data_IF_893606174781
#
_entry.id   IF_893606174781
#
_cell.length_a   1.000
_cell.length_b   1.000
_cell.length_c   1.000
_cell.angle_alpha   90.00
_cell.angle_beta   90.00
_cell.angle_gamma   90.00
#
_symmetry.space_group_name_H-M   'P 1'
#
loop_
_entity.id
_entity.type
_entity.pdbx_description
1 polymer ?
#
# COMPACT_ATOMS: atom_id res chain seq x y z
N UNK A 1 33.43 1.00 -3.96
CA UNK A 1 32.10 1.99 -4.35
C UNK A 1 31.48 1.83 -3.52
N UNK A 2 30.86 3.18 -2.74
CA UNK A 2 29.84 2.72 -1.73
C UNK A 2 28.45 3.27 -3.01
N UNK A 3 27.47 1.89 -2.52
CA UNK A 3 26.23 2.34 -3.64
C UNK A 3 25.31 3.68 -3.02
N UNK A 4 25.71 4.53 -3.57
CA UNK A 4 24.56 6.09 -3.59
C UNK A 4 23.27 5.41 -3.53
N UNK A 5 22.69 4.64 -3.25
CA UNK A 5 20.99 3.84 -3.01
C UNK A 5 20.59 3.96 -1.34
N UNK A 6 19.82 5.40 -1.45
CA UNK A 6 18.99 5.69 -0.35
C UNK A 6 17.81 4.59 -0.30
N UNK A 7 17.56 3.74 0.60
CA UNK A 7 16.09 2.54 0.82
C UNK A 7 15.78 3.78 2.16
N UNK A 8 14.52 4.20 1.97
CA UNK A 8 13.66 4.46 2.87
C UNK A 8 12.49 4.28 3.15
N UNK A 9 11.89 4.28 4.53
CA UNK A 9 10.19 4.38 4.71
C UNK A 9 9.69 5.77 4.81
N UNK A 10 8.66 6.48 3.85
CA UNK A 10 8.02 7.44 4.38
C UNK A 10 6.85 7.13 5.28
N UNK A 11 6.43 7.78 6.21
CA UNK A 11 5.68 7.01 6.96
C UNK A 11 4.85 8.65 7.75
N UNK A 12 3.33 8.93 8.01
CA UNK A 12 2.53 10.22 8.25
C UNK A 12 1.82 9.46 9.75
N UNK A 13 2.23 10.06 11.00
CA UNK A 13 1.71 9.94 12.24
C UNK A 13 1.36 11.10 12.65
N UNK A 14 0.04 10.62 13.54
CA UNK A 14 -0.24 11.50 14.02
C UNK A 14 0.36 12.14 15.27
N UNK A 15 0.20 13.34 15.71
CA UNK A 15 1.06 13.60 17.22
C UNK A 15 1.06 12.81 18.13
N UNK A 16 0.01 12.30 18.74
CA UNK A 16 -0.18 11.44 19.53
C UNK A 16 0.10 10.47 19.31
N UNK A 17 0.32 9.89 18.34
CA UNK A 17 1.35 8.12 17.42
C UNK A 17 2.46 8.39 17.46
N UNK A 18 2.88 9.82 17.43
CA UNK A 18 4.51 9.76 17.49
C UNK A 18 4.90 9.72 18.85
N UNK A 19 4.59 10.53 19.37
CA UNK A 19 4.72 10.56 21.12
C UNK A 19 4.76 9.36 21.64
N UNK A 20 3.58 8.47 21.57
CA UNK A 20 3.07 7.18 21.65
C UNK A 20 4.75 6.17 21.50
N UNK A 21 4.87 6.28 20.28
CA UNK A 21 6.16 5.60 19.13
C UNK A 21 7.63 5.92 20.22
N UNK A 22 7.61 6.91 20.19
CA UNK A 22 8.86 8.08 21.04
C UNK A 22 9.66 7.64 22.58
N UNK A 23 8.15 7.14 23.27
CA UNK A 23 8.18 6.66 24.49
C UNK A 23 7.59 5.26 24.72
N UNK A 24 7.70 4.35 23.86
CA UNK A 24 7.80 2.97 23.84
C UNK A 24 8.97 2.03 23.96
N UNK A 25 8.59 1.08 24.79
CA UNK A 25 9.77 -0.09 24.63
C UNK A 25 10.10 -0.40 23.39
N UNK A 26 9.18 -1.02 22.14
CA UNK A 26 10.15 -1.03 20.76
C UNK A 26 11.16 -0.10 20.67
N UNK A 27 10.76 1.41 20.37
CA UNK A 27 11.99 2.43 20.18
C UNK A 27 13.25 2.15 21.00
N UNK A 28 12.84 1.79 22.22
CA UNK A 28 13.68 2.55 23.21
C UNK A 28 15.00 1.11 23.65
N UNK A 29 14.32 0.00 23.42
CA UNK A 29 15.01 -1.75 22.63
C UNK A 29 15.63 -1.35 21.39
N UNK A 30 15.62 -0.13 20.69
CA UNK A 30 16.50 -0.37 19.57
C UNK A 30 17.56 0.71 19.01
N UNK A 31 16.95 1.91 20.00
CA UNK A 31 17.73 3.28 19.92
C UNK A 31 19.31 3.31 20.50
N UNK A 32 19.98 3.61 19.52
CA UNK A 32 21.59 3.87 20.16
C UNK A 32 21.75 4.77 20.76
N UNK A 33 22.14 4.74 22.48
CA UNK A 33 22.32 5.66 23.27
C UNK A 33 23.01 6.86 22.97
N UNK A 34 22.43 8.41 22.98
CA UNK A 34 23.44 9.29 22.81
C UNK A 34 23.27 9.75 21.05
N UNK A 35 22.46 9.03 20.11
CA UNK A 35 22.80 9.09 18.60
C UNK A 35 21.41 10.45 18.37
N UNK A 36 20.73 11.11 19.40
CA UNK A 36 19.90 12.19 19.02
C UNK A 36 20.23 13.09 18.61
N UNK A 37 19.99 13.36 17.03
CA UNK A 37 20.30 15.07 16.69
C UNK A 37 19.60 15.77 16.33
N UNK A 38 19.45 17.27 16.47
CA UNK A 38 18.32 18.24 16.15
C UNK A 38 18.70 19.17 15.29
N UNK A 39 18.10 19.48 14.10
CA UNK A 39 18.26 20.46 13.23
C UNK A 39 17.66 21.21 12.09
N UNK A 40 17.83 22.39 12.51
CA UNK A 40 17.19 23.45 11.49
C UNK A 40 17.75 23.26 9.67
N UNK A 41 16.86 22.61 8.70
CA UNK A 41 17.23 22.36 7.78
C UNK A 41 16.50 23.25 6.68
N UNK A 42 16.79 23.63 5.66
CA UNK A 42 16.55 24.41 4.89
C UNK A 42 17.06 24.28 3.73
N UNK A 43 16.19 23.88 2.70
CA UNK A 43 16.12 23.40 1.63
C UNK A 43 15.94 23.56 0.16
N UNK A 44 16.47 24.41 -0.54
CA UNK A 44 16.24 25.14 -1.72
C UNK A 44 15.78 24.16 -3.20
N UNK A 45 14.95 23.75 -3.80
CA UNK A 45 14.51 22.95 -4.29
C UNK A 45 14.86 23.82 -5.81
N UNK A 46 15.72 23.25 -7.03
CA UNK A 46 16.02 24.03 -8.52
C UNK A 46 15.58 23.30 -9.33
N UNK A 47 15.44 23.85 -10.66
CA UNK A 47 15.18 23.07 -11.97
C UNK A 47 15.49 24.50 -12.74
N UNK A 48 15.98 23.72 -14.56
CA UNK A 48 15.70 24.66 -15.72
C UNK A 48 13.84 25.59 -15.66
N UNK A 49 13.79 26.56 -16.26
CA UNK A 49 12.67 27.06 -16.65
C UNK A 49 11.74 26.18 -17.37
N UNK A 50 12.14 25.46 -18.18
CA UNK A 50 11.33 24.43 -18.69
C UNK A 50 11.05 23.05 -18.51
N UNK A 51 11.37 22.79 -16.80
CA UNK A 51 11.84 21.69 -16.02
C UNK A 51 12.57 20.90 -16.70
N UNK A 52 13.48 20.84 -16.92
CA UNK A 52 14.41 19.48 -17.56
C UNK A 52 15.15 18.84 -16.56
N UNK A 53 15.31 18.91 -15.56
CA UNK A 53 15.58 18.10 -14.29
C UNK A 53 14.23 16.69 -14.65
N UNK A 54 13.29 17.83 -13.77
CA UNK A 54 12.30 16.51 -13.44
C UNK A 54 11.74 15.87 -14.85
N UNK A 55 11.41 16.40 -16.09
CA UNK A 55 11.22 16.01 -17.16
C UNK A 55 12.19 14.23 -17.37
N UNK A 56 13.75 14.35 -16.71
CA UNK A 56 14.23 13.73 -16.76
C UNK A 56 14.65 12.55 -15.36
N UNK A 57 13.86 12.56 -14.18
CA UNK A 57 13.47 12.13 -13.48
C UNK A 57 14.83 12.59 -12.64
N UNK A 58 14.82 13.84 -12.04
CA UNK A 58 15.79 14.38 -11.15
C UNK A 58 15.31 15.34 -10.12
N UNK A 59 15.49 15.24 -9.21
CA UNK A 59 15.40 16.20 -8.40
C UNK A 59 16.48 16.97 -7.28
N UNK A 60 17.04 18.31 -7.69
CA UNK A 60 18.12 19.16 -7.19
C UNK A 60 17.92 20.00 -5.89
N UNK A 61 18.70 19.80 -5.30
CA UNK A 61 18.27 20.97 -4.20
C UNK A 61 19.68 21.19 -3.51
N UNK A 62 19.63 22.59 -2.83
CA UNK A 62 20.90 22.64 -2.14
C UNK A 62 20.08 22.72 -0.93
N UNK A 63 20.73 22.48 0.31
CA UNK A 63 20.32 22.37 1.91
C UNK A 63 21.41 23.21 2.66
N UNK A 64 20.92 24.65 3.56
CA UNK A 64 21.00 24.96 4.43
C UNK A 64 21.50 23.96 5.67
N UNK A 65 22.35 23.53 6.26
CA UNK A 65 22.26 22.37 7.63
C UNK A 65 21.97 23.11 8.95
N UNK A 66 22.12 24.29 8.99
CA UNK A 66 22.05 25.11 10.10
C UNK A 66 23.17 24.87 10.93
N UNK A 67 23.96 24.84 10.51
CA UNK A 67 25.60 24.47 10.84
C UNK A 67 26.90 25.72 10.72
N UNK A 68 25.80 26.34 9.50
CA UNK A 68 26.90 27.08 8.46
C UNK A 68 27.44 26.24 7.59
N UNK A 69 27.02 24.44 7.02
CA UNK A 69 27.44 23.68 6.35
C UNK A 69 26.31 24.12 5.23
N UNK A 70 26.89 23.59 4.09
CA UNK A 70 25.79 23.28 2.96
C UNK A 70 25.80 22.19 2.36
N UNK A 71 24.81 21.90 1.47
CA UNK A 71 24.95 20.75 0.88
C UNK A 71 24.13 20.48 -0.38
N UNK A 72 24.25 20.20 -2.05
CA UNK A 72 23.93 20.29 -3.09
C UNK A 72 23.51 18.51 -3.18
N UNK A 73 22.37 18.14 -3.65
CA UNK A 73 21.93 17.34 -3.38
C UNK A 73 20.78 16.37 -4.91
N UNK A 74 21.30 15.51 -5.43
CA UNK A 74 20.59 15.18 -6.93
C UNK A 74 20.06 13.82 -5.99
N UNK A 75 18.84 13.62 -6.44
CA UNK A 75 18.45 12.32 -6.52
C UNK A 75 17.45 11.61 -7.66
N UNK A 76 17.39 10.65 -8.25
CA UNK A 76 16.92 10.05 -9.46
C UNK A 76 15.57 9.88 -9.07
N UNK A 77 14.90 9.36 -9.92
CA UNK A 77 13.49 8.51 -9.73
C UNK A 77 13.28 7.61 -8.96
N UNK A 78 12.59 7.54 -8.52
CA UNK A 78 12.12 6.31 -7.49
C UNK A 78 11.74 4.93 -7.95
N UNK A 79 11.84 4.32 -7.44
CA UNK A 79 11.43 3.01 -7.37
C UNK A 79 10.94 2.49 -6.16
N UNK A 80 9.61 2.96 -6.23
CA UNK A 80 8.38 2.66 -4.90
C UNK A 80 7.88 1.27 -4.98
N UNK A 81 7.91 0.77 -3.69
CA UNK A 81 7.34 -1.04 -3.55
C UNK A 81 7.01 -1.29 -2.45
N UNK A 82 5.83 -1.52 -1.75
CA UNK A 82 5.41 -1.89 -0.69
C UNK A 82 5.49 -0.62 0.83
N UNK A 83 5.65 0.20 0.25
CA UNK A 83 5.88 1.26 1.37
C UNK A 83 7.65 1.56 1.31
N UNK A 84 8.33 1.31 1.10
CA UNK A 84 9.31 1.16 0.76
C UNK A 84 10.30 1.97 -0.56
N UNK A 85 11.04 3.18 -0.38
CA UNK A 85 11.62 3.72 -1.80
C UNK A 85 13.14 3.45 -1.65
N UNK A 86 13.40 3.29 -2.81
CA UNK A 86 14.85 3.11 -3.62
C UNK A 86 15.06 3.78 -4.59
N UNK A 87 16.37 4.41 -4.47
CA UNK A 87 17.08 5.67 -5.58
C UNK A 87 17.96 5.82 -5.68
N UNK A 88 18.88 6.59 -5.90
CA UNK A 88 20.32 6.76 -6.34
C UNK A 88 20.26 8.40 -5.69
N UNK A 89 20.96 8.68 -4.64
CA UNK A 89 21.47 9.94 -3.93
C UNK A 89 22.72 10.12 -4.39
N UNK A 90 22.76 11.71 -4.64
CA UNK A 90 24.33 12.13 -4.73
C UNK A 90 24.62 13.37 -3.95
N UNK A 91 25.34 13.51 -2.93
CA UNK A 91 25.47 14.59 -2.15
C UNK A 91 27.02 15.22 -2.49
N UNK A 92 27.01 16.72 -2.76
CA UNK A 92 28.04 17.54 -2.52
C UNK A 92 27.97 18.49 -1.65
N UNK A 93 29.05 18.48 -0.60
CA UNK A 93 29.64 18.83 -0.22
C UNK A 93 29.98 20.55 -0.08
N UNK A 94 29.50 21.66 0.04
CA UNK A 94 29.38 23.06 -0.13
C UNK A 94 29.71 23.73 0.89
N UNK A 95 30.44 24.79 0.51
CA UNK A 95 30.63 25.90 1.39
C UNK A 95 30.00 27.18 1.61
N UNK A 96 29.13 26.75 0.51
CA UNK A 96 27.75 28.79 0.20
C UNK A 96 26.94 27.80 -0.20
N UNK A 97 25.80 28.79 0.08
CA UNK A 97 24.43 28.36 -0.23
C UNK A 97 24.44 29.18 -2.21
N UNK A 98 25.30 28.12 -2.96
CA UNK A 98 24.81 28.15 -4.46
C UNK A 98 25.04 27.40 -5.08
N UNK A 99 23.84 26.97 -5.86
CA UNK A 99 23.68 25.72 -6.87
C UNK A 99 24.34 25.34 -7.85
N UNK A 100 25.65 24.90 -7.48
CA UNK A 100 26.60 23.90 -8.20
C UNK A 100 25.45 22.91 -9.16
N UNK A 101 26.42 22.86 -10.09
CA UNK A 101 25.20 21.67 -11.07
C UNK A 101 26.15 20.68 -11.86
N UNK A 102 27.59 21.13 -11.43
CA UNK A 102 28.34 20.35 -12.01
C UNK A 102 29.02 19.13 -11.32
N UNK A 103 29.80 18.39 -11.56
CA UNK A 103 30.71 17.18 -10.82
C UNK A 103 29.73 16.16 -10.20
N UNK A 104 28.26 16.32 -10.51
CA UNK A 104 27.63 14.60 -10.17
C UNK A 104 27.77 13.34 -11.09
N UNK A 105 28.06 13.79 -12.57
CA UNK A 105 28.57 12.64 -12.87
C UNK A 105 29.85 11.60 -12.76
N UNK A 106 30.69 12.48 -12.28
CA UNK A 106 32.21 11.54 -11.79
C UNK A 106 31.80 11.15 -10.62
N UNK A 107 30.68 11.66 -9.95
CA UNK A 107 30.17 10.76 -8.60
C UNK A 107 29.40 9.52 -8.63
N UNK A 108 29.25 9.25 -9.97
CA UNK A 108 28.53 8.43 -10.17
C UNK A 108 26.79 8.25 -11.04
N UNK A 109 26.38 9.88 -10.98
CA UNK A 109 25.03 9.74 -11.88
C UNK A 109 24.94 9.09 -13.04
N UNK A 110 26.37 8.90 -13.64
CA UNK A 110 26.15 8.50 -15.34
C UNK A 110 25.35 9.81 -15.91
N UNK A 111 25.96 10.98 -16.37
CA UNK A 111 25.15 12.30 -16.57
C UNK A 111 25.67 13.43 -16.09
N UNK A 112 26.26 14.27 -16.66
CA UNK A 112 26.00 15.89 -15.71
C UNK A 112 24.62 16.58 -16.23
N UNK A 113 24.48 16.95 -15.44
CA UNK A 113 23.17 18.07 -15.01
C UNK A 113 23.50 19.60 -15.88
N UNK A 114 24.56 19.84 -15.94
CA UNK A 114 24.88 20.68 -17.13
C UNK A 114 24.40 20.62 -18.47
N UNK A 115 24.23 19.49 -18.56
CA UNK A 115 23.93 18.96 -20.04
C UNK A 115 22.17 19.03 -20.46
N UNK A 116 21.62 19.40 -19.31
CA UNK A 116 20.17 19.21 -19.02
C UNK A 116 19.65 20.97 -18.91
N UNK A 117 20.53 21.46 -18.21
CA UNK A 117 20.95 23.31 -18.03
C UNK A 117 21.66 24.03 -18.09
N UNK A 118 21.92 24.01 -19.79
CA UNK A 118 22.83 24.64 -20.47
C UNK A 118 22.77 26.44 -20.00
N UNK A 119 21.84 26.77 -19.64
CA UNK A 119 21.45 28.26 -19.01
C UNK A 119 20.97 28.27 -17.66
N UNK A 120 21.61 27.11 -16.97
CA UNK A 120 21.44 27.25 -15.61
C UNK A 120 20.01 27.17 -15.15
N UNK A 121 19.63 26.62 -13.52
CA UNK A 121 18.84 26.33 -12.86
C UNK A 121 18.09 27.86 -12.17
N UNK A 122 16.80 27.55 -11.92
CA UNK A 122 16.49 28.57 -11.03
C UNK A 122 15.81 27.83 -9.52
N UNK A 123 15.34 29.04 -8.52
CA UNK A 123 14.91 28.16 -7.50
C UNK A 123 13.45 28.26 -7.53
N UNK A 124 12.51 27.16 -7.32
CA UNK A 124 11.40 26.60 -8.14
C UNK A 124 10.61 26.98 -6.10
N UNK A 125 10.94 26.47 -5.38
CA UNK A 125 10.86 26.33 -3.77
C UNK A 125 11.54 25.97 -2.79
N UNK A 126 11.04 26.58 -1.56
CA UNK A 126 11.93 25.64 -0.57
C UNK A 126 10.96 25.32 1.01
N UNK A 127 11.68 24.01 1.17
CA UNK A 127 11.93 23.46 2.32
C UNK A 127 12.37 23.38 3.53
N UNK A 128 11.66 24.20 4.62
CA UNK A 128 12.37 24.36 5.94
C UNK A 128 11.20 23.57 7.05
N UNK A 129 12.29 22.62 7.44
CA UNK A 129 12.11 21.70 8.58
C UNK A 129 12.84 22.02 9.78
N UNK A 130 12.26 21.10 10.95
CA UNK A 130 13.35 20.98 11.74
C UNK A 130 13.37 19.72 12.35
N UNK A 131 14.39 19.06 11.98
CA UNK A 131 14.59 17.59 11.61
C UNK A 131 15.28 16.81 12.85
N UNK A 132 14.45 16.01 13.76
CA UNK A 132 15.28 15.72 14.87
C UNK A 132 15.76 13.99 14.36
N UNK A 133 16.66 12.97 14.40
CA UNK A 133 16.91 12.07 13.83
C UNK A 133 17.67 11.49 15.20
N UNK A 134 17.26 9.75 15.00
CA UNK A 134 18.36 9.00 16.05
C UNK A 134 18.36 7.77 15.32
N UNK A 135 19.61 7.32 15.81
CA UNK A 135 19.70 5.60 15.27
C UNK A 135 19.76 4.77 15.76
N UNK A 136 19.27 3.56 15.20
CA UNK A 136 18.29 2.67 15.32
C UNK A 136 19.31 1.47 15.44
N UNK A 137 19.58 0.75 16.34
CA UNK A 137 20.35 -0.56 16.09
C UNK A 137 19.13 -1.81 15.89
N UNK A 138 18.86 -2.28 14.55
CA UNK A 138 18.26 -3.49 14.25
C UNK A 138 18.82 -4.70 14.43
N UNK A 139 18.08 -5.75 14.80
CA UNK A 139 18.13 -7.18 14.22
C UNK A 139 18.70 -7.02 12.83
N UNK A 140 19.82 -7.34 12.45
CA UNK A 140 20.58 -7.59 10.97
C UNK A 140 20.68 -5.84 10.17
N UNK A 141 20.41 -4.63 11.19
CA UNK A 141 20.52 -3.73 10.11
C UNK A 141 20.49 -2.39 11.13
N UNK A 142 21.29 -1.44 10.62
CA UNK A 142 21.52 0.16 11.21
C UNK A 142 20.14 0.97 10.39
N UNK A 143 19.40 1.75 11.15
CA UNK A 143 18.46 2.65 9.85
C UNK A 143 18.48 3.84 11.00
N UNK A 144 18.27 4.79 10.29
CA UNK A 144 18.32 6.31 10.39
C UNK A 144 16.34 6.82 10.90
N UNK A 145 16.00 6.55 11.87
CA UNK A 145 14.47 7.59 11.88
C UNK A 145 14.85 8.82 12.31
N UNK A 146 14.35 9.41 11.40
CA UNK A 146 14.13 11.21 10.85
C UNK A 146 12.78 11.70 10.95
N UNK A 147 12.50 12.45 12.38
CA UNK A 147 11.51 13.33 12.76
C UNK A 147 11.21 14.43 11.83
N UNK A 148 10.31 14.45 10.78
CA UNK A 148 10.19 16.42 10.21
C UNK A 148 9.54 16.81 10.63
N UNK A 149 9.55 18.13 11.20
CA UNK A 149 8.39 18.97 11.19
C UNK A 149 8.71 20.48 10.53
N UNK A 150 7.38 20.85 9.38
CA UNK A 150 8.50 22.11 9.08
C UNK A 150 6.93 22.51 7.69
N UNK A 151 7.19 22.78 6.76
CA UNK A 151 6.82 23.29 5.66
C UNK A 151 7.13 23.53 4.10
N UNK A 152 6.60 23.34 3.26
CA UNK A 152 7.09 23.79 2.27
C UNK A 152 6.20 24.72 1.75
N UNK A 153 7.19 25.71 0.90
CA UNK A 153 6.51 26.70 0.81
C UNK A 153 6.90 27.14 -0.63
N UNK A 154 6.15 27.80 -1.65
CA UNK A 154 6.23 27.88 -2.93
C UNK A 154 5.41 29.05 -3.20
N UNK A 155 6.26 30.04 -3.38
CA UNK A 155 5.75 31.75 -3.18
C UNK A 155 4.75 31.98 -1.87
N UNK A 156 3.66 32.42 -2.39
CA UNK A 156 2.69 32.24 -1.33
C UNK A 156 1.53 31.25 -0.61
N UNK A 157 2.20 29.72 -1.67
CA UNK A 157 1.37 28.44 -1.39
C UNK A 157 2.36 28.08 -0.13
N UNK A 158 1.51 26.94 0.62
CA UNK A 158 2.63 26.27 1.59
C UNK A 158 1.43 24.95 2.10
N UNK A 159 2.73 24.10 2.27
CA UNK A 159 2.09 22.65 3.14
C UNK A 159 2.37 22.29 4.00
N UNK A 160 2.75 21.83 5.24
CA UNK A 160 3.06 21.73 6.33
C UNK A 160 3.48 20.05 6.03
N UNK A 161 4.71 20.01 6.54
CA UNK A 161 5.40 18.54 6.75
C UNK A 161 5.24 18.31 8.42
N UNK A 162 4.17 16.86 8.66
CA UNK A 162 4.72 16.23 10.00
C UNK A 162 4.74 14.85 9.61
N UNK A 163 6.45 14.23 9.34
CA UNK A 163 6.09 13.17 8.95
C UNK A 163 7.68 12.30 9.05
N UNK A 164 7.87 10.86 9.54
CA UNK A 164 8.91 10.16 9.60
C UNK A 164 9.46 9.69 7.96
N UNK A 165 10.58 9.27 8.47
CA UNK A 165 11.62 8.38 7.44
C UNK A 165 12.29 7.84 8.28
N UNK A 166 12.44 6.93 7.58
CA UNK A 166 13.59 5.53 8.42
C UNK A 166 13.86 4.72 7.24
N UNK A 167 15.39 5.79 7.60
CA UNK A 167 16.62 4.92 6.14
C UNK A 167 17.44 3.84 6.56
N UNK A 168 17.56 2.80 5.62
CA UNK A 168 18.68 2.01 5.79
C UNK A 168 19.91 2.54 6.10
N UNK A 169 20.58 2.61 6.86
CA UNK A 169 21.81 2.75 6.84
C UNK A 169 23.34 1.70 6.50
N UNK A 170 22.52 0.69 7.25
CA UNK A 170 23.52 -0.79 6.60
C UNK A 170 22.64 -2.06 6.77
N UNK A 171 23.13 -2.66 6.19
CA UNK A 171 22.16 -4.14 6.54
C UNK A 171 21.34 -4.64 5.96
N UNK A 172 20.12 -5.23 6.44
CA UNK A 172 18.88 -5.54 5.60
C UNK A 172 17.76 -5.48 5.88
N UNK A 173 17.13 -5.31 3.97
CA UNK A 173 16.07 -4.67 4.29
C UNK A 173 14.84 -5.19 4.72
N UNK A 174 15.01 -6.69 5.21
CA UNK A 174 14.73 -7.24 6.51
C UNK A 174 13.88 -6.62 7.42
N UNK A 175 15.26 -6.80 8.00
CA UNK A 175 15.40 -6.13 9.56
C UNK A 175 14.41 -4.40 9.68
N UNK A 176 14.26 -3.75 8.75
CA UNK A 176 13.76 -2.49 8.54
C UNK A 176 12.69 -3.22 8.09
N UNK A 177 11.61 -4.08 7.54
CA UNK A 177 10.61 -4.53 7.42
C UNK A 177 9.92 -4.64 8.69
N UNK A 178 10.96 -5.82 9.48
CA UNK A 178 9.96 -5.84 10.49
C UNK A 178 9.66 -4.91 11.35
N UNK A 179 10.36 -4.11 11.56
CA UNK A 179 10.76 -3.30 12.59
C UNK A 179 9.38 -2.23 11.86
N UNK A 180 9.31 -2.02 10.68
CA UNK A 180 7.95 -1.53 10.29
C UNK A 180 6.46 -2.27 10.64
N UNK A 181 6.81 -3.26 10.79
CA UNK A 181 5.79 -4.35 11.16
C UNK A 181 5.31 -3.80 12.85
N UNK A 182 5.96 -4.29 13.53
CA UNK A 182 6.05 -3.58 14.77
C UNK A 182 5.80 -2.59 15.24
N UNK A 183 6.28 -1.69 14.28
CA UNK A 183 5.48 -0.24 14.45
C UNK A 183 4.11 -0.01 13.90
N UNK A 184 3.88 -0.70 13.22
CA UNK A 184 2.33 -0.35 12.75
C UNK A 184 1.34 -1.15 13.41
N UNK A 185 1.97 -1.84 14.34
CA UNK A 185 0.79 -2.53 15.43
C UNK A 185 1.08 -1.86 16.50
N UNK A 186 1.79 -1.38 16.94
CA UNK A 186 1.91 0.01 18.27
C UNK A 186 1.34 0.97 17.40
N UNK A 187 0.78 1.51 16.46
CA UNK A 187 0.55 2.71 16.04
C UNK A 187 -0.03 2.67 14.87
N UNK A 188 -1.50 3.63 14.77
CA UNK A 188 -1.46 3.95 13.21
C UNK A 188 -0.73 4.55 12.13
N UNK A 189 0.03 3.90 11.49
CA UNK A 189 1.16 4.44 10.47
C UNK A 189 0.43 4.67 8.73
N UNK A 190 0.59 5.45 8.55
CA UNK A 190 -0.13 6.03 7.00
C UNK A 190 1.24 6.39 6.39
N UNK A 191 1.00 6.30 4.99
CA UNK A 191 2.40 6.15 3.64
C UNK A 191 1.89 7.65 2.86
N UNK A 192 3.13 8.66 2.50
CA UNK A 192 3.13 9.58 1.73
C UNK A 192 4.24 9.19 0.67
N UNK A 193 3.46 8.95 -0.35
CA UNK A 193 4.22 8.23 -1.41
C UNK A 193 4.86 9.56 -2.02
N UNK A 194 4.23 10.73 -2.12
CA UNK A 194 5.13 12.09 -2.96
C UNK A 194 6.19 12.63 -2.06
N UNK A 195 7.59 12.88 -2.35
CA UNK A 195 8.53 13.33 -2.19
C UNK A 195 8.61 14.68 -1.24
N UNK A 196 8.94 15.20 -0.88
CA UNK A 196 8.94 16.67 -0.99
C UNK A 196 8.94 17.58 -1.81
N UNK A 197 9.88 16.97 -2.75
CA UNK A 197 9.88 17.74 -3.93
C UNK A 197 8.43 18.18 -4.85
N UNK A 198 8.34 16.72 -5.28
CA UNK A 198 6.84 16.23 -5.85
C UNK A 198 5.53 17.12 -5.21
N UNK A 199 5.45 17.59 -3.83
CA UNK A 199 4.59 17.96 -2.72
C UNK A 199 4.74 19.55 -3.10
N UNK A 200 6.14 19.98 -3.66
CA UNK A 200 6.97 21.14 -4.04
C UNK A 200 6.20 21.52 -5.30
N UNK A 201 6.14 21.25 -6.31
CA UNK A 201 5.46 21.19 -7.59
C UNK A 201 4.26 20.53 -7.49
N UNK A 202 3.48 20.16 -6.59
CA UNK A 202 1.98 20.18 -6.63
C UNK A 202 1.72 21.66 -6.14
N UNK A 203 2.00 22.21 -5.23
CA UNK A 203 2.00 23.01 -4.99
C UNK A 203 1.96 24.61 -5.94
N UNK A 204 2.93 24.19 -6.75
CA UNK A 204 3.31 25.10 -8.37
C UNK A 204 2.38 25.23 -9.23
N UNK A 205 1.42 24.31 -9.01
CA UNK A 205 0.25 23.26 -10.36
C UNK A 205 1.10 22.90 -11.43
N UNK A 206 2.26 22.14 -10.92
CA UNK A 206 2.87 21.25 -12.05
C UNK A 206 2.84 19.89 -11.45
N UNK A 207 1.85 19.47 -11.53
CA UNK A 207 1.84 17.55 -10.98
C UNK A 207 2.30 16.70 -11.83
N UNK A 208 3.41 15.59 -11.60
CA UNK A 208 2.89 14.45 -12.71
C UNK A 208 2.58 13.64 -11.82
N UNK A 209 2.02 12.62 -12.89
CA UNK A 209 1.24 11.07 -12.54
C UNK A 209 1.91 10.64 -11.74
N UNK A 210 1.79 9.88 -10.86
CA UNK A 210 2.99 8.90 -10.32
C UNK A 210 2.84 8.00 -10.96
N UNK A 211 2.95 7.06 -11.95
CA UNK A 211 2.67 5.83 -13.19
C UNK A 211 3.57 5.01 -12.19
N UNK A 212 2.78 4.29 -11.31
CA UNK A 212 3.62 2.87 -11.11
C UNK A 212 3.60 2.00 -12.60
N UNK A 213 4.39 1.05 -12.79
CA UNK A 213 4.92 0.46 -13.96
C UNK A 213 3.95 -0.92 -12.97
N UNK A 214 3.83 -1.58 -14.45
CA UNK A 214 3.49 -2.90 -14.19
C UNK A 214 4.52 -4.38 -13.75
N UNK A 215 4.73 -4.88 -12.69
CA UNK A 215 5.52 -5.87 -12.34
C UNK A 215 5.54 -6.80 -13.55
N UNK A 216 6.81 -6.77 -14.06
CA UNK A 216 7.24 -8.37 -14.73
C UNK A 216 7.40 -9.84 -14.15
N UNK A 217 7.06 -10.68 -14.31
CA UNK A 217 7.12 -11.89 -13.61
C UNK A 217 8.04 -12.40 -14.14
N UNK A 218 9.66 -13.45 -13.63
CA UNK A 218 10.21 -13.88 -14.54
C UNK A 218 9.36 -15.66 -14.31
N UNK A 219 9.21 -16.36 -14.89
CA UNK A 219 8.96 -17.44 -14.93
C UNK A 219 9.69 -18.56 -14.40
N UNK A 220 11.12 -18.05 -14.95
CA UNK A 220 12.03 -18.89 -14.30
C UNK A 220 12.81 -18.66 -12.77
N UNK A 221 12.45 -16.90 -12.78
CA UNK A 221 12.87 -16.34 -11.20
C UNK A 221 13.24 -16.92 -9.96
N UNK A 222 13.36 -16.94 -9.11
CA UNK A 222 12.84 -17.65 -7.53
C UNK A 222 11.50 -17.31 -7.38
N UNK A 223 10.80 -17.94 -6.77
CA UNK A 223 9.03 -17.61 -6.17
C UNK A 223 9.22 -17.08 -5.42
N UNK A 224 9.74 -16.75 -4.54
CA UNK A 224 9.88 -16.13 -3.24
C UNK A 224 9.98 -15.02 -3.56
N UNK A 225 11.24 -14.26 -4.87
CA UNK A 225 11.89 -13.45 -4.92
C UNK A 225 10.51 -12.66 -6.04
N UNK A 226 10.11 -13.57 -6.76
CA UNK A 226 8.86 -12.82 -7.67
C UNK A 226 7.93 -12.29 -6.90
N UNK A 227 7.26 -13.04 -5.88
CA UNK A 227 6.36 -13.35 -5.45
C UNK A 227 6.18 -11.90 -4.19
N UNK A 228 7.44 -12.20 -4.07
CA UNK A 228 8.10 -10.36 -2.91
C UNK A 228 7.42 -8.40 -3.74
N UNK A 229 7.81 -9.06 -5.21
CA UNK A 229 7.74 -7.78 -6.16
C UNK A 229 6.21 -7.74 -6.64
N UNK A 230 5.78 -9.06 -6.31
CA UNK A 230 4.27 -8.58 -6.64
C UNK A 230 3.26 -7.88 -5.39
N UNK A 231 3.75 -8.48 -4.07
CA UNK A 231 3.05 -8.10 -3.01
C UNK A 231 3.47 -6.89 -2.56
N UNK A 232 4.47 -6.60 -2.75
CA UNK A 232 5.60 -5.06 -2.87
C UNK A 232 4.20 -4.14 -3.63
N UNK A 233 4.10 -4.34 -4.90
CA UNK A 233 3.18 -3.31 -5.99
C UNK A 233 1.81 -3.47 -5.32
N UNK A 234 0.87 -4.61 -4.58
CA UNK A 234 -0.03 -4.59 -4.22
C UNK A 234 -0.10 -4.45 -2.78
N UNK A 235 0.70 -3.91 -1.86
CA UNK A 235 0.83 -3.10 -0.48
C UNK A 235 0.95 -1.98 -1.03
N UNK A 236 1.98 -1.35 -2.21
CA UNK A 236 1.38 -0.02 -2.34
C UNK A 236 0.65 0.50 -2.67
N UNK A 237 -0.55 -0.38 -3.38
CA UNK A 237 -1.64 0.32 -3.40
C UNK A 237 -2.98 0.15 -2.48
N UNK A 238 -2.74 -0.94 -1.58
CA UNK A 238 -3.66 -0.83 -0.14
C UNK A 238 -3.51 0.00 0.44
N UNK A 239 -1.49 0.58 0.33
CA UNK A 239 -1.80 1.56 1.45
C UNK A 239 -2.06 2.81 1.00
N UNK A 240 -2.01 3.14 -0.05
CA UNK A 240 -2.97 4.18 -1.13
C UNK A 240 -4.52 4.45 -0.60
N UNK A 241 -5.17 3.26 -0.86
CA UNK A 241 -6.68 3.01 -0.35
C UNK A 241 -6.73 3.22 1.12
N UNK A 242 -6.27 2.66 1.94
CA UNK A 242 -6.01 2.92 3.29
C UNK A 242 -5.98 4.69 3.52
N UNK A 243 -5.52 5.64 3.00
CA UNK A 243 -5.54 6.47 3.14
C UNK A 243 -6.36 7.40 1.97
N UNK A 244 -6.81 6.71 1.09
CA UNK A 244 -8.57 7.80 0.70
C UNK A 244 -9.46 7.17 1.39
N UNK A 245 -9.63 6.16 2.01
CA UNK A 245 -10.86 5.42 2.78
C UNK A 245 -10.86 5.72 3.85
N UNK A 246 -10.19 6.42 4.54
CA UNK A 246 -10.11 7.38 6.14
C UNK A 246 -11.56 7.83 6.11
N UNK A 247 -12.03 8.50 5.81
CA UNK A 247 -13.23 9.29 6.29
C UNK A 247 -14.08 8.91 5.08
N UNK A 248 -14.37 8.49 3.71
CA UNK A 248 -15.63 8.21 3.16
C UNK A 248 -15.34 6.93 2.27
N UNK A 249 -16.18 6.49 1.82
CA UNK A 249 -15.97 4.46 1.31
C UNK A 249 -17.07 4.95 0.05
N UNK A 250 -15.64 5.26 -0.94
CA UNK A 250 -16.58 5.20 -2.81
C UNK A 250 -16.41 4.17 -3.00
N UNK A 251 -17.37 3.79 -3.75
CA UNK A 251 -17.84 2.55 -4.71
C UNK A 251 -16.47 1.69 -5.29
N UNK A 252 -15.83 2.73 -6.05
CA UNK A 252 -15.05 2.09 -6.75
C UNK A 252 -13.86 2.19 -6.63
N UNK A 253 -13.61 2.63 -4.97
CA UNK A 253 -12.32 2.56 -4.32
C UNK A 253 -12.43 1.22 -3.14
N UNK A 254 -13.72 1.03 -3.01
CA UNK A 254 -13.94 -0.11 -1.95
C UNK A 254 -14.07 -1.33 -3.43
N UNK A 255 -14.64 -1.44 -4.25
CA UNK A 255 -13.77 -2.26 -5.58
C UNK A 255 -12.84 -2.78 -5.52
N UNK A 256 -11.88 -1.75 -5.60
CA UNK A 256 -10.66 -2.16 -5.63
C UNK A 256 -9.63 -2.12 -4.75
N UNK A 257 -9.86 -2.17 -3.26
CA UNK A 257 -9.48 -2.75 -2.45
C UNK A 257 -9.76 -3.98 -1.63
N UNK A 258 -11.54 -4.58 -2.56
CA UNK A 258 -11.39 -6.27 -2.50
C UNK A 258 -10.58 -7.02 -3.39
N UNK A 259 -10.41 -6.49 -4.63
CA UNK A 259 -9.42 -6.80 -5.18
C UNK A 259 -8.05 -7.24 -4.89
N UNK A 260 -7.32 -5.91 -4.52
CA UNK A 260 -6.58 -5.94 -4.04
C UNK A 260 -6.10 -7.07 -2.44
N UNK A 261 -6.71 -6.90 -1.14
CA UNK A 261 -6.69 -7.85 -0.49
C UNK A 261 -6.95 -9.23 -1.05
N UNK A 262 -8.03 -9.46 -2.25
CA UNK A 262 -8.08 -10.96 -2.46
C UNK A 262 -6.68 -11.38 -3.44
N UNK A 263 -6.42 -10.61 -3.93
CA UNK A 263 -4.87 -10.93 -4.40
C UNK A 263 -3.35 -11.33 -3.10
N UNK A 264 -3.38 -10.33 -2.19
CA UNK A 264 -2.34 -10.56 -1.12
C UNK A 264 -2.94 -11.80 -0.49
N UNK A 265 -4.15 -12.20 -0.31
CA UNK A 265 -4.92 -13.33 0.08
C UNK A 265 -4.24 -14.52 -0.40
N UNK A 266 -4.32 -14.64 -1.82
CA UNK A 266 -3.98 -16.06 -2.88
C UNK A 266 -2.47 -15.71 -2.62
N UNK A 267 -1.60 -14.61 -2.35
CA UNK A 267 -0.05 -14.70 -2.39
C UNK A 267 0.40 -14.99 -0.81
N UNK A 268 -0.27 -14.96 0.07
CA UNK A 268 0.15 -15.18 1.40
C UNK A 268 -0.30 -16.67 1.26
N UNK A 269 -1.76 -17.41 0.65
CA UNK A 269 -1.61 -18.95 0.88
C UNK A 269 -0.95 -19.70 -0.01
N UNK A 270 -0.33 -18.94 -1.51
CA UNK A 270 0.77 -19.81 -2.37
C UNK A 270 2.16 -19.43 -1.34
N UNK A 271 2.37 -18.35 -0.36
CA UNK A 271 3.78 -18.24 0.69
C UNK A 271 4.00 -19.48 1.17
N UNK A 272 3.18 -20.02 1.72
CA UNK A 272 3.19 -21.46 3.32
C UNK A 272 3.58 -22.48 2.35
N UNK A 273 3.99 -22.62 0.81
CA UNK A 273 4.52 -23.66 0.68
C UNK A 273 5.85 -23.46 0.68
N UNK A 274 6.35 -22.12 0.78
CA UNK A 274 7.88 -22.16 1.09
C UNK A 274 8.06 -21.44 2.46
N UNK A 275 7.27 -21.27 3.43
CA UNK A 275 7.40 -20.35 5.20
C UNK A 275 6.29 -20.97 5.50
N UNK A 276 6.93 -20.79 7.04
CA UNK A 276 6.46 -20.62 8.09
C UNK A 276 4.74 -20.41 8.03
N UNK A 277 3.71 -21.38 8.38
CA UNK A 277 2.47 -20.96 8.02
C UNK A 277 1.80 -20.18 9.19
N UNK A 278 2.52 -19.93 10.96
CA UNK A 278 1.97 -19.66 11.79
C UNK A 278 2.16 -17.56 11.23
N UNK A 279 2.84 -17.21 10.88
CA UNK A 279 2.92 -15.92 9.95
C UNK A 279 1.73 -15.67 9.06
N UNK A 280 2.11 -16.88 8.09
CA UNK A 280 0.81 -16.99 6.96
C UNK A 280 -0.39 -16.32 7.38
N UNK A 281 -1.12 -17.28 8.49
CA UNK A 281 -2.34 -17.47 9.39
C UNK A 281 -2.72 -15.77 9.51
N UNK A 282 -1.48 -15.48 10.33
CA UNK A 282 -1.71 -14.23 11.20
C UNK A 282 -2.36 -12.76 9.44
N UNK A 283 -1.64 -13.20 8.89
CA UNK A 283 -1.49 -12.11 7.21
C UNK A 283 -2.91 -12.36 7.17
N UNK A 284 -3.45 -13.50 7.09
CA UNK A 284 -5.20 -14.24 6.69
C UNK A 284 -6.01 -13.43 7.60
N UNK A 285 -5.78 -13.86 8.67
CA UNK A 285 -6.78 -13.01 9.53
C UNK A 285 -6.85 -12.12 9.27
N UNK A 286 -6.03 -10.97 9.46
CA UNK A 286 -5.96 -9.55 9.09
C UNK A 286 -6.37 -9.56 7.57
N UNK A 287 -6.35 -9.77 6.42
CA UNK A 287 -6.94 -9.64 5.34
C UNK A 287 -8.52 -10.13 5.61
N UNK A 288 -8.69 -10.91 6.17
CA UNK A 288 -9.88 -12.17 6.10
C UNK A 288 -11.19 -10.84 6.88
N UNK A 289 -10.67 -10.54 8.01
CA UNK A 289 -11.25 -9.27 8.69
C UNK A 289 -11.45 -8.00 7.84
N UNK A 290 -10.64 -7.04 7.33
CA UNK A 290 -10.81 -5.70 6.07
C UNK A 290 -11.67 -6.33 4.99
N UNK A 291 -11.65 -7.55 3.94
CA UNK A 291 -11.92 -7.92 3.27
C UNK A 291 -13.50 -8.36 3.67
N UNK A 292 -13.97 -8.87 4.49
CA UNK A 292 -15.64 -9.22 5.30
C UNK A 292 -15.99 -7.90 5.48
N UNK A 293 -15.75 -6.80 6.01
CA UNK A 293 -16.03 -5.66 5.97
C UNK A 293 -16.92 -4.94 4.18
N UNK A 294 -15.29 -4.83 3.53
CA UNK A 294 -15.37 -4.24 2.41
C UNK A 294 -16.40 -4.84 1.39
N UNK A 295 -16.58 -6.36 1.83
CA UNK A 295 -18.00 -7.48 0.94
C UNK A 295 -18.73 -6.69 1.61
N UNK A 296 -19.27 -6.85 3.03
CA UNK A 296 -20.68 -6.26 3.67
C UNK A 296 -20.90 -5.05 2.96
N UNK A 297 -20.15 -4.66 2.80
CA UNK A 297 -20.71 -3.21 2.00
C UNK A 297 -21.67 -3.31 0.56
N UNK A 298 -20.44 -3.45 -0.11
CA UNK A 298 -20.57 -4.20 -1.62
C UNK A 298 -21.76 -4.89 -1.83
N UNK A 299 -22.08 -5.65 -0.72
CA UNK A 299 -23.90 -6.66 -0.66
C UNK A 299 -24.54 -5.49 -0.34
N UNK A 300 -24.60 -4.66 0.80
CA UNK A 300 -25.58 -3.55 0.81
C UNK A 300 -25.85 -2.86 -0.73
N UNK A 301 -24.78 -2.26 -0.85
CA UNK A 301 -25.41 -1.50 -2.45
C UNK A 301 -25.68 -2.10 -3.30
N UNK A 302 -24.86 -3.59 -3.22
CA UNK A 302 -25.96 -4.32 -4.50
C UNK A 302 -27.47 -4.92 -4.33
N UNK A 303 -28.10 -4.82 -3.24
CA UNK A 303 -29.26 -5.17 -2.55
C UNK A 303 -30.04 -3.71 -2.66
N UNK A 304 -29.30 -2.44 -2.35
CA UNK A 304 -29.55 -1.21 -2.99
C UNK A 304 -30.14 -0.52 -4.48
N UNK A 305 -29.09 -1.56 -5.29
CA UNK A 305 -29.33 -1.43 -6.61
C UNK A 305 -30.76 -2.12 -6.76
N UNK A 306 -30.69 -3.28 -6.47
CA UNK A 306 -31.54 -4.09 -6.97
C UNK A 306 -32.83 -4.07 -6.13
N UNK A 307 -33.29 -3.23 -5.29
CA UNK A 307 -34.56 -2.34 -4.58
C UNK A 307 -34.49 -1.62 -5.44
N UNK A 308 -33.89 -0.46 -6.12
CA UNK A 308 -34.25 0.13 -6.71
C UNK A 308 -35.06 -0.29 -8.19
N UNK A 309 -34.21 -0.88 -8.66
CA UNK A 309 -34.53 -1.66 -9.71
C UNK A 309 -35.96 -2.91 -9.96
N UNK A 310 -36.71 -2.97 -8.87
CA UNK A 310 -37.48 -3.79 -8.52
C UNK A 310 -38.91 -2.08 -7.99
N UNK A 311 -38.22 -1.58 -7.86
CA UNK A 311 -38.98 0.16 -7.43
C UNK A 311 -39.69 0.14 -8.90
N UNK A 312 -38.01 0.89 -9.82
CA UNK A 312 -38.79 0.92 -11.45
C UNK A 312 -39.67 0.14 -11.87
N UNK A 313 -39.58 -1.22 -12.03
CA UNK A 313 -40.22 -2.06 -12.39
C UNK A 313 -41.57 -2.28 -11.95
N UNK A 314 -42.15 -1.26 -11.35
CA UNK A 314 -43.28 -1.21 -10.70
C UNK A 314 -43.84 -2.71 -9.70
N UNK A 315 -42.84 -3.84 -9.80
CA UNK A 315 -43.51 -4.75 -9.20
C UNK A 315 -43.35 -5.20 -7.24
N UNK A 316 -42.78 -3.79 -6.49
CA UNK A 316 -43.08 -3.18 -5.39
C UNK A 316 -43.56 -1.95 -5.29
N UNK A 317 -44.41 -1.41 -4.22
CA UNK A 317 -45.04 -0.35 -3.61
C UNK A 317 -44.10 0.58 -3.29
N UNK A 318 -43.71 1.54 -3.90
CA UNK A 318 -42.65 2.22 -3.47
C UNK A 318 -43.22 3.23 -1.63
N UNK A 319 -42.75 2.48 -0.52
CA UNK A 319 -42.80 3.04 0.54
C UNK A 319 -41.53 3.59 1.25
N UNK A 320 -40.46 3.26 1.09
CA UNK A 320 -39.01 3.41 1.59
C UNK A 320 -38.27 3.00 2.92
N UNK A 321 -39.81 2.12 3.18
CA UNK A 321 -39.32 1.42 4.58
C UNK A 321 -37.78 0.83 4.37
N UNK A 322 -37.72 -0.16 3.66
CA UNK A 322 -36.28 -0.87 2.96
C UNK A 322 -35.35 0.08 2.90
N UNK A 323 -35.67 0.70 1.57
CA UNK A 323 -34.68 1.84 1.38
C UNK A 323 -33.72 2.50 2.72
N UNK A 324 -34.81 3.38 3.60
CA UNK A 324 -34.07 3.76 4.60
C UNK A 324 -33.27 2.89 5.84
N UNK A 325 -33.82 1.53 5.66
CA UNK A 325 -33.12 0.16 6.45
C UNK A 325 -31.81 0.28 5.92
N UNK A 326 -31.82 -0.19 4.44
CA UNK A 326 -30.42 -0.24 3.77
C UNK A 326 -29.45 1.37 3.98
N UNK A 327 -30.03 2.39 3.41
CA UNK A 327 -29.26 3.35 3.81
C UNK A 327 -28.58 4.02 5.29
N UNK A 328 -29.43 3.14 6.60
CA UNK A 328 -28.52 3.17 7.71
C UNK A 328 -27.68 2.14 8.26
N UNK A 329 -27.86 0.87 7.08
CA UNK A 329 -26.97 -0.23 6.88
C UNK A 329 -26.01 -0.18 6.44
N UNK A 330 -25.75 1.11 5.48
CA UNK A 330 -24.79 1.78 4.42
C UNK A 330 -23.87 2.60 5.04
N UNK A 331 -24.35 3.31 5.74
CA UNK A 331 -23.40 4.19 6.81
C UNK A 331 -22.96 3.54 7.82
N UNK A 332 -23.81 2.91 8.82
CA UNK A 332 -22.65 1.82 9.62
C UNK A 332 -21.88 0.99 9.03
N UNK A 333 -21.76 0.32 8.08
CA UNK A 333 -20.60 -0.39 7.11
C UNK A 333 -19.55 0.42 6.73
N UNK A 334 -19.50 1.68 6.28
CA UNK A 334 -18.99 2.43 5.64
C UNK A 334 -18.19 2.95 7.03
N UNK A 335 -18.83 3.56 8.20
CA UNK A 335 -18.14 4.12 9.62
C UNK A 335 -17.14 2.63 9.91
N UNK A 336 -17.77 1.64 9.90
CA UNK A 336 -16.76 0.77 10.10
C UNK A 336 -15.23 0.38 9.10
N UNK A 337 -15.65 0.24 8.02
CA UNK A 337 -14.71 0.82 7.08
C UNK A 337 -13.47 0.92 7.61
N UNK A 338 -13.99 2.44 7.44
CA UNK A 338 -13.42 3.99 7.39
C UNK A 338 -12.49 3.63 9.16
N UNK A 339 -13.22 3.07 9.99
CA UNK A 339 -12.68 2.55 11.02
C UNK A 339 -11.49 1.87 11.02
N UNK A 340 -11.70 0.97 10.50
CA UNK A 340 -10.38 -0.04 10.03
C UNK A 340 -9.30 0.37 9.35
N UNK A 341 -9.99 1.62 8.13
CA UNK A 341 -8.43 2.32 7.54
C UNK A 341 -8.04 3.48 8.60
N UNK A 342 -8.49 4.06 9.24
CA UNK A 342 -7.79 4.91 10.35
C UNK A 342 -7.12 4.28 11.68
N UNK A 343 -7.39 3.37 11.86
CA UNK A 343 -6.24 2.16 12.68
C UNK A 343 -5.13 1.66 11.99
N UNK A 344 -5.08 1.85 10.71
CA UNK A 344 -3.67 1.90 9.91
C UNK A 344 -4.12 -0.03 9.65
N UNK A 345 -5.30 -0.96 9.89
CA UNK A 345 -4.83 -2.02 9.22
C UNK A 345 -4.54 -2.49 8.27
N UNK A 346 -4.38 -1.62 7.28
CA UNK A 346 -4.21 -2.12 5.81
C UNK A 346 -2.12 -1.83 6.05
N UNK A 347 -1.73 -1.29 6.30
CA UNK A 347 -0.18 -1.05 7.00
C UNK A 347 0.22 -1.85 7.75
N UNK A 348 -0.81 -2.59 8.91
CA UNK A 348 -0.11 -3.73 9.89
C UNK A 348 -0.11 -4.95 8.89
N UNK A 349 -1.18 -5.19 7.91
CA UNK A 349 -1.04 -6.43 6.97
C UNK A 349 -0.05 -6.40 5.90
N UNK A 350 0.45 -5.02 5.10
CA UNK A 350 0.91 -5.02 4.61
C UNK A 350 2.59 -4.90 4.44
N UNK A 351 3.11 -4.42 5.60
CA UNK A 351 4.38 -4.56 6.60
C UNK A 351 4.59 -6.26 7.03
N UNK A 352 3.80 -6.63 7.66
CA UNK A 352 4.07 -8.04 8.40
C UNK A 352 3.91 -8.84 6.73
N UNK A 353 3.17 -8.92 6.23
CA UNK A 353 3.36 -9.79 4.49
C UNK A 353 4.70 -9.44 4.12
N UNK A 354 5.56 -8.47 3.79
CA UNK A 354 6.43 -7.97 3.28
C UNK A 354 7.80 -8.21 4.41
N UNK A 355 7.62 -8.55 5.69
CA UNK A 355 8.29 -8.59 6.58
C UNK A 355 9.11 -10.03 6.77
N UNK A 356 7.32 -10.94 6.66
CA UNK A 356 7.66 -12.47 6.39
C UNK A 356 8.44 -12.54 5.61
N UNK A 357 7.97 -12.28 4.05
CA UNK A 357 8.77 -12.59 2.69
C UNK A 357 9.81 -12.11 2.83
N UNK A 358 10.60 -11.22 3.28
CA UNK A 358 12.07 -10.74 3.72
C UNK A 358 12.34 -12.02 4.71
N UNK A 359 11.83 -12.56 5.98
CA UNK A 359 12.70 -12.95 6.77
C UNK A 359 12.55 -14.15 6.90
N UNK A 360 11.80 -14.87 6.12
CA UNK A 360 11.99 -16.25 5.78
C UNK A 360 12.99 -16.91 5.77
N UNK A 361 12.92 -17.78 7.07
CA UNK A 361 14.23 -18.78 7.29
C UNK A 361 13.71 -19.78 6.51
N UNK A 362 13.76 -19.73 5.36
CA UNK A 362 13.55 -20.75 4.13
C UNK A 362 14.46 -21.92 4.56
N UNK A 363 13.72 -22.99 4.76
CA UNK A 363 13.91 -24.00 5.35
C UNK A 363 14.63 -24.84 4.21
N UNK A 364 14.60 -24.44 3.09
CA UNK A 364 15.21 -25.45 1.83
C UNK A 364 15.69 -24.15 1.11
N UNK A 365 16.97 -23.89 0.97
CA UNK A 365 17.99 -23.46 0.09
C UNK A 365 17.65 -23.51 -1.38
N UNK A 366 16.89 -24.79 -1.34
CA UNK A 366 16.23 -25.23 -3.09
C UNK A 366 15.62 -23.71 -4.11
N UNK A 367 16.59 -24.06 -4.87
CA UNK A 367 15.86 -22.91 -5.81
C UNK A 367 14.48 -23.30 -6.62
N UNK A 368 13.32 -22.73 -5.81
CA UNK A 368 12.14 -22.53 -6.27
C UNK A 368 11.84 -21.91 -7.19
N UNK A 369 11.75 -22.59 -8.69
CA UNK A 369 11.31 -21.60 -9.71
C UNK A 369 10.29 -21.58 -9.96
N UNK A 370 9.31 -20.15 -9.82
CA UNK A 370 8.49 -19.19 -9.89
C UNK A 370 7.33 -20.11 -10.81
N UNK A 371 7.33 -20.88 -12.01
CA UNK A 371 6.48 -21.46 -12.68
C UNK A 371 6.54 -22.81 -12.23
N UNK A 372 7.12 -23.55 -11.96
CA UNK A 372 7.02 -25.02 -11.80
C UNK A 372 6.30 -24.90 -10.10
N UNK A 373 7.00 -24.25 -8.88
CA UNK A 373 5.47 -24.17 -7.96
C UNK A 373 4.75 -23.75 -8.21
N UNK A 374 4.46 -22.58 -9.11
CA UNK A 374 2.66 -22.23 -9.54
C UNK A 374 2.20 -23.82 -9.59
N UNK A 375 2.97 -24.46 -10.77
CA UNK A 375 1.91 -25.46 -11.33
C UNK A 375 1.80 -26.44 -9.59
N UNK A 376 2.86 -26.63 -9.07
CA UNK A 376 2.41 -27.68 -8.26
C UNK A 376 1.36 -27.01 -7.32
N UNK A 377 1.41 -25.94 -6.97
CA UNK A 377 0.32 -25.46 -6.12
C UNK A 377 -0.91 -25.43 -7.15
N UNK A 378 -1.26 -24.94 -7.85
CA UNK A 378 -2.76 -25.36 -8.90
C UNK A 378 -2.76 -26.56 -9.12
N UNK A 379 -2.19 -27.68 -8.74
CA UNK A 379 -2.14 -28.97 -8.76
C UNK A 379 -3.54 -29.48 -7.31
N UNK A 380 -2.61 -28.91 -6.38
CA UNK A 380 -2.69 -29.39 -5.16
C UNK A 380 -4.03 -28.79 -4.77
N UNK A 381 -4.72 -27.34 -5.21
CA UNK A 381 -5.63 -26.84 -5.41
C UNK A 381 -7.23 -27.24 -6.17
N UNK A 382 -6.58 -27.68 -7.30
CA UNK A 382 -7.75 -28.80 -7.86
C UNK A 382 -8.36 -29.67 -7.27
N UNK A 383 -7.32 -30.15 -6.34
CA UNK A 383 -7.54 -31.79 -5.61
C UNK A 383 -8.30 -31.20 -4.46
N UNK A 384 -7.88 -30.13 -3.59
CA UNK A 384 -8.83 -29.23 -2.85
C UNK A 384 -10.23 -28.66 -3.02
N UNK A 385 -10.31 -28.07 -4.82
CA UNK A 385 -11.69 -27.77 -5.41
C UNK A 385 -12.59 -29.10 -5.54
N UNK A 386 -12.25 -30.33 -5.78
CA UNK A 386 -12.70 -31.49 -6.07
C UNK A 386 -13.73 -31.87 -4.87
N UNK A 387 -12.79 -31.83 -3.30
CA UNK A 387 -13.32 -32.41 -2.07
C UNK A 387 -14.34 -30.39 -1.31
N UNK A 388 -14.07 -29.53 -1.59
CA UNK A 388 -14.75 -28.75 -0.95
C UNK A 388 -16.08 -28.35 -1.71
N UNK A 389 -17.00 -28.61 -0.56
CA UNK A 389 -18.43 -28.70 -0.33
C UNK A 389 -19.25 -26.96 -0.07
N UNK A 390 -18.11 -26.69 0.75
CA UNK A 390 -18.73 -25.02 1.11
C UNK A 390 -18.46 -24.21 0.36
N UNK A 391 -19.41 -22.68 -0.34
CA UNK A 391 -19.45 -22.91 -1.39
C UNK A 391 -18.44 -21.03 -1.46
N UNK A 392 -18.19 -20.66 -0.01
CA UNK A 392 -17.12 -19.49 0.34
C UNK A 392 -15.80 -20.18 0.28
N UNK A 393 -15.93 -21.41 1.11
CA UNK A 393 -14.22 -21.80 1.06
C UNK A 393 -14.07 -22.07 -0.50
N UNK A 394 -14.87 -22.31 -1.42
CA UNK A 394 -15.42 -23.13 -3.04
C UNK A 394 -14.47 -21.89 -3.72
N UNK A 395 -15.18 -20.47 -2.90
CA UNK A 395 -14.59 -19.23 -3.98
C UNK A 395 -13.43 -18.59 -3.55
N UNK A 396 -13.17 -18.95 -2.35
CA UNK A 396 -11.97 -18.53 -2.29
C UNK A 396 -10.63 -18.73 -2.87
N UNK A 397 -11.10 -20.55 -2.83
CA UNK A 397 -9.38 -21.38 -3.69
C UNK A 397 -9.69 -20.77 -5.11
N UNK A 398 -10.93 -20.94 -5.62
CA UNK A 398 -11.24 -20.40 -7.25
C UNK A 398 -10.86 -18.93 -7.21
N UNK A 399 -10.90 -18.06 -6.28
CA UNK A 399 -10.20 -16.70 -6.72
C UNK A 399 -8.31 -17.04 -6.02
N UNK A 400 -8.10 -18.03 -5.39
CA UNK A 400 -6.31 -17.85 -5.48
C UNK A 400 -6.16 -18.50 -6.60
N UNK A 401 -6.73 -19.41 -7.26
CA UNK A 401 -6.06 -20.03 -8.18
C UNK A 401 -6.18 -19.35 -9.24
N UNK A 402 -7.15 -18.19 -9.65
CA UNK A 402 -7.01 -16.94 -10.45
C UNK A 402 -6.09 -16.20 -10.58
N UNK A 403 -5.88 -15.41 -9.42
CA UNK A 403 -4.86 -14.63 -8.93
C UNK A 403 -3.14 -15.45 -9.19
N UNK A 404 -2.85 -16.87 -8.73
CA UNK A 404 -1.67 -17.13 -8.98
C UNK A 404 -1.49 -17.64 -10.29
N UNK A 405 -2.56 -18.49 -11.46
CA UNK A 405 -2.65 -18.54 -12.28
C UNK A 405 -2.22 -17.73 -13.68
N UNK A 406 -2.36 -16.55 -13.50
CA UNK A 406 -2.67 -14.99 -14.35
C UNK A 406 -0.82 -14.53 -13.27
N UNK A 407 -0.02 -15.38 -12.86
CA UNK A 407 1.02 -14.43 -12.69
C UNK A 407 2.24 -15.04 -13.16
N UNK A 408 2.36 -16.37 -13.99
CA UNK A 408 2.69 -16.90 -14.84
C UNK A 408 2.69 -16.48 -16.04
N UNK A 409 3.89 -16.15 -17.24
CA UNK A 409 3.50 -16.69 -18.64
C UNK A 409 3.18 -17.82 -18.79
N UNK A 410 2.19 -18.69 -19.08
CA UNK A 410 2.19 -19.78 -20.21
C UNK A 410 1.43 -20.39 -20.89
N UNK A 411 0.84 -21.04 -21.96
CA UNK A 411 -0.08 -21.19 -22.59
C UNK A 411 -1.04 -22.12 -21.98
N UNK A 412 -0.37 -23.19 -21.17
CA UNK A 412 -0.94 -24.14 -20.49
C UNK A 412 -1.66 -23.52 -19.41
N UNK A 413 -1.11 -22.43 -18.36
CA UNK A 413 -1.82 -22.30 -17.17
C UNK A 413 -2.54 -21.43 -17.58
N UNK A 414 -2.59 -20.48 -18.73
CA UNK A 414 -3.89 -19.77 -19.06
C UNK A 414 -5.39 -20.54 -19.11
N UNK A 415 -4.79 -21.27 -20.33
CA UNK A 415 -5.94 -22.18 -20.56
C UNK A 415 -6.52 -22.88 -19.00
N UNK A 416 -5.94 -23.17 -18.12
CA UNK A 416 -6.68 -23.70 -17.05
C UNK A 416 -7.21 -22.83 -16.08
N UNK A 417 -6.68 -21.54 -16.11
CA UNK A 417 -7.00 -20.20 -15.43
C UNK A 417 -8.41 -19.26 -16.13
N UNK A 418 -8.49 -19.75 -17.62
CA UNK A 418 -9.72 -19.16 -18.21
C UNK A 418 -10.76 -20.63 -18.37
N UNK A 419 -10.88 -21.84 -17.72
CA UNK A 419 -11.43 -23.17 -17.52
C UNK A 419 -12.00 -22.72 -16.50
N UNK A 420 -10.99 -22.54 -15.04
CA UNK A 420 -11.94 -22.19 -13.55
C UNK A 420 -12.50 -20.62 -13.77
N UNK A 421 -11.71 -19.86 -14.41
CA UNK A 421 -12.99 -18.78 -14.76
C UNK A 421 -14.14 -18.43 -14.69
N UNK A 422 -15.20 -19.33 -15.59
CA UNK A 422 -16.34 -19.87 -15.19
C UNK A 422 -16.81 -20.37 -14.48
N UNK A 423 -16.55 -21.42 -13.60
CA UNK A 423 -17.01 -21.96 -12.39
C UNK A 423 -16.91 -20.85 -11.49
N UNK A 424 -15.70 -20.01 -11.25
CA UNK A 424 -15.73 -19.13 -10.03
C UNK A 424 -16.52 -18.33 -10.02
N UNK A 425 -17.18 -17.74 -11.89
CA UNK A 425 -18.06 -16.61 -11.98
C UNK A 425 -19.37 -17.52 -11.09
N UNK A 426 -19.61 -18.40 -11.57
CA UNK A 426 -20.61 -19.09 -11.13
C UNK A 426 -21.03 -19.36 -9.15
N UNK A 427 -19.70 -20.17 -8.96
CA UNK A 427 -19.84 -19.69 -7.49
C UNK A 427 -20.45 -18.42 -7.01
N UNK A 428 -19.20 -17.09 -7.04
CA UNK A 428 -19.37 -16.06 -7.33
C UNK A 428 -20.96 -15.46 -7.26
N UNK A 429 -21.44 -15.78 -8.00
CA UNK A 429 -23.01 -15.57 -7.96
C UNK A 429 -23.70 -16.73 -7.05
N UNK A 430 -23.71 -17.26 -7.36
CA UNK A 430 -24.20 -18.28 -6.09
C UNK A 430 -24.10 -17.71 -4.47
N UNK A 431 -22.70 -17.19 -4.01
CA UNK A 431 -22.37 -16.70 -2.85
C UNK A 431 -23.12 -15.23 -2.64
N UNK A 432 -22.57 -14.60 -3.62
CA UNK A 432 -23.48 -13.36 -3.52
C UNK A 432 -24.77 -13.71 -3.25
N UNK A 433 -25.71 -14.13 -3.70
CA UNK A 433 -27.18 -13.84 -4.01
C UNK A 433 -27.18 -14.85 -2.33
N UNK A 434 -26.80 -15.64 -2.01
CA UNK A 434 -26.68 -16.41 -0.68
C UNK A 434 -26.56 -15.14 0.53
N UNK A 435 -25.47 -14.81 0.68
CA UNK A 435 -24.98 -13.20 1.15
C UNK A 435 -26.26 -12.31 1.40
N UNK A 436 -26.77 -11.85 0.22
CA UNK A 436 -27.84 -10.91 0.32
C UNK A 436 -29.23 -11.50 0.41
N UNK A 437 -29.81 -12.98 0.63
CA UNK A 437 -30.63 -13.85 1.10
C UNK A 437 -30.55 -13.59 2.34
N UNK A 438 -29.06 -14.21 3.05
CA UNK A 438 -28.98 -14.11 4.50
C UNK A 438 -29.19 -12.72 5.19
N UNK A 439 -28.49 -11.49 4.85
CA UNK A 439 -29.01 -9.65 5.07
C UNK A 439 -30.54 -9.71 5.07
N UNK A 440 -31.07 -9.65 4.20
CA UNK A 440 -32.36 -9.35 3.85
C UNK A 440 -33.17 -10.34 4.85
N UNK A 441 -33.17 -11.51 5.24
CA UNK A 441 -33.81 -11.78 6.39
C UNK A 441 -33.19 -11.97 8.16
N UNK A 442 -32.13 -11.35 7.87
CA UNK A 442 -31.91 -10.61 8.76
C UNK A 442 -32.14 -9.58 9.62
N UNK A 443 -32.95 -8.37 8.04
CA UNK A 443 -33.62 -7.41 8.39
C UNK A 443 -34.67 -7.46 8.53
N UNK A 444 -35.61 -8.69 8.36
CA UNK A 444 -37.00 -9.72 8.84
C UNK A 444 -36.82 -9.41 9.99
N UNK A 445 -36.36 -10.50 10.56
CA UNK A 445 -36.74 -10.94 11.99
C UNK A 445 -36.57 -10.48 13.26
N UNK A 446 -35.10 -9.05 12.74
CA UNK A 446 -35.03 -7.82 13.82
C UNK A 446 -36.54 -6.84 13.76
N UNK A 447 -37.25 -7.32 12.78
CA UNK A 447 -38.29 -5.93 12.58
C UNK A 447 -39.81 -6.39 12.97
N UNK A 448 -40.24 -5.66 13.74
CA UNK A 448 -41.63 -5.17 13.59
C UNK A 448 -42.76 -4.92 13.00
N UNK A 449 -42.06 -4.46 11.48
CA UNK A 449 -42.94 -3.70 10.96
C UNK A 449 -43.05 -4.85 9.64
N UNK A 450 -44.60 -4.83 9.38
CA UNK A 450 -45.27 -5.34 8.20
C UNK A 450 -45.08 -5.61 6.87
N UNK A 451 -44.56 -3.91 6.91
CA UNK A 451 -44.28 -3.43 5.41
C UNK A 451 -42.59 -4.29 5.00
N UNK A 452 -41.85 -3.57 6.10
CA UNK A 452 -40.54 -4.27 5.79
C UNK A 452 -40.58 -5.64 5.95
N UNK A 453 -41.31 -6.57 6.03
CA UNK A 453 -41.35 -7.95 6.17
C UNK A 453 -41.77 -8.82 4.57
N UNK A 454 -42.91 -7.46 4.35
CA UNK A 454 -43.50 -7.90 3.27
C UNK A 454 -42.01 -7.44 2.10
N UNK A 455 -42.10 -6.28 1.89
CA UNK A 455 -40.48 -6.07 1.10
C UNK A 455 -39.41 -6.67 0.67
N UNK A 456 -38.60 -7.20 2.12
CA UNK A 456 -37.68 -8.30 1.94
C UNK A 456 -38.28 -9.51 1.64
N UNK A 457 -39.24 -10.18 1.86
CA UNK A 457 -40.20 -11.00 1.36
C UNK A 457 -40.36 -11.06 -1.06
N UNK A 458 -40.37 -10.00 -0.94
CA UNK A 458 -40.28 -9.91 -2.52
C UNK A 458 -39.04 -10.09 -2.65
N UNK A 459 -37.97 -9.40 -1.92
CA UNK A 459 -36.45 -9.37 -2.48
C UNK A 459 -36.43 -10.89 -2.59
N UNK A 460 -36.49 -11.60 -1.68
CA UNK A 460 -36.31 -12.91 -1.50
C UNK A 460 -36.70 -13.75 -2.38
N UNK A 461 -38.16 -13.29 -3.11
CA UNK A 461 -38.85 -14.09 -4.20
C UNK A 461 -38.06 -13.76 -5.07
N UNK A 462 -37.44 -12.67 -5.62
CA UNK A 462 -36.81 -12.67 -6.76
C UNK A 462 -35.62 -13.02 -6.71
N UNK A 463 -35.15 -13.39 -5.77
CA UNK A 463 -33.68 -13.81 -5.63
C UNK A 463 -33.83 -15.67 -5.85
N UNK A 464 -34.69 -16.15 -5.47
CA UNK A 464 -34.92 -17.17 -5.45
C UNK A 464 -35.23 -17.91 -7.34
#
# INVERSE_FOLDING_TARGET
MQKNVEIELKLLLGKRELKKLLASDLLKGVLRAGSEKKRNLVSSYYDTADLAFKKNGVAYRVRDKGDGTFEATVKTDRKSSGGLSERVEINIPLTEDNAIIEGFGEMGLGFELTEFAPNGVEKLFTVDVVRTTYLLDLDGAVAELAVDNGKIIAGKRKDDIDEIEIELVEGEVGALMNFAAKMAELVPVFTEKRSKFARGLALLGMESDLVSGKVKVDNEGNARLEVLKLVHQRGDSLLMLQNALKKTADRSVVKQLVKDLQFIRSYVEFGKVFAPAEAADKALLLTDKVLAAAVKLQDIWNLADLWEELVEKAEVLSNNVLAKNLAACEEAAQEELCKLMAKGELSVLVYNVVSWLYQAEWQNEEYLQMESTVRCRLQDWEDELEACEDAEAKLALLTNYQYLAKSVNGKAIAKLAEAKKKERRKVAEAVAKERVMNFVQALSKNSNSRVLNRDTGVVIGYLL
#
